data_IF_425991223338
#
_entry.id   IF_425991223338
#
_cell.length_a   1.000
_cell.length_b   1.000
_cell.length_c   1.000
_cell.angle_alpha   90.00
_cell.angle_beta   90.00
_cell.angle_gamma   90.00
#
_symmetry.space_group_name_H-M   'P 1'
#
loop_
_entity.id
_entity.type
_entity.pdbx_description
1 polymer ?
#
# COMPACT_ATOMS: atom_id res chain seq x y z
N UNK A 1 2.53 -13.17 26.56
CA UNK A 1 1.84 -12.33 25.80
C UNK A 1 2.65 -11.52 24.62
N UNK A 2 1.63 -11.57 23.72
CA UNK A 2 2.89 -11.35 22.09
C UNK A 2 2.66 -9.68 21.62
N UNK A 3 3.37 -8.93 20.89
CA UNK A 3 3.50 -7.75 20.84
C UNK A 3 2.81 -7.57 19.67
N UNK A 4 1.55 -6.99 19.33
CA UNK A 4 0.97 -6.87 18.11
C UNK A 4 1.54 -5.20 17.61
N UNK A 5 2.45 -4.91 16.91
CA UNK A 5 2.48 -3.32 16.67
C UNK A 5 1.43 -3.09 15.05
N UNK A 6 1.00 -2.24 15.35
CA UNK A 6 0.86 -1.57 13.69
C UNK A 6 1.58 -2.01 12.37
N UNK A 7 2.65 -1.53 12.99
CA UNK A 7 3.88 -1.66 11.80
C UNK A 7 5.28 -1.92 12.48
N UNK A 8 5.59 -3.16 12.30
CA UNK A 8 7.22 -3.44 12.62
C UNK A 8 7.93 -2.01 11.76
N UNK A 9 8.69 -1.54 13.01
CA UNK A 9 9.63 -0.75 12.48
C UNK A 9 11.22 -0.54 13.48
N UNK A 10 12.43 -0.29 12.83
CA UNK A 10 13.39 -0.39 14.30
C UNK A 10 13.21 0.24 15.58
N UNK A 11 12.70 1.71 15.53
CA UNK A 11 11.69 2.20 15.93
C UNK A 11 10.73 1.30 17.09
N UNK A 12 9.72 0.87 16.45
CA UNK A 12 9.14 0.29 17.10
C UNK A 12 9.28 -1.27 18.08
N UNK A 13 10.33 -1.53 17.58
CA UNK A 13 10.79 -2.72 17.67
C UNK A 13 11.50 -2.26 19.29
N UNK A 14 12.45 -1.50 19.09
CA UNK A 14 13.60 -0.84 19.92
C UNK A 14 12.33 0.04 21.12
N UNK A 15 11.24 0.06 20.77
CA UNK A 15 10.26 0.28 22.14
C UNK A 15 9.70 -0.65 22.87
N UNK A 16 9.39 -1.86 21.88
CA UNK A 16 9.14 -2.89 22.78
C UNK A 16 10.24 -3.90 23.69
N UNK A 17 11.74 -3.43 23.34
CA UNK A 17 12.19 -3.81 23.69
C UNK A 17 12.59 -3.47 25.19
N UNK A 18 12.77 -1.71 25.50
CA UNK A 18 12.78 -1.09 26.29
C UNK A 18 11.37 -1.48 27.61
N UNK A 19 10.07 -1.46 26.83
CA UNK A 19 9.10 -2.04 27.52
C UNK A 19 9.47 -3.51 28.32
N UNK A 20 9.92 -4.68 27.54
CA UNK A 20 9.93 -5.83 27.89
C UNK A 20 11.50 -6.10 29.19
N UNK A 21 12.37 -5.25 29.27
CA UNK A 21 13.27 -4.83 29.91
C UNK A 21 12.79 -4.29 31.12
N UNK A 22 12.22 -2.90 31.06
CA UNK A 22 11.24 -2.26 31.87
C UNK A 22 9.92 -2.38 32.92
N UNK A 23 9.55 -3.62 32.56
CA UNK A 23 8.43 -4.03 33.20
C UNK A 23 8.38 -5.13 33.67
N UNK A 24 9.46 -6.14 33.41
CA UNK A 24 9.02 -7.84 33.64
C UNK A 24 8.47 -7.98 33.48
N UNK A 25 7.74 -7.87 31.54
CA UNK A 25 7.11 -8.29 31.02
C UNK A 25 7.72 -9.31 30.36
N UNK A 26 6.94 -11.03 30.25
CA UNK A 26 6.87 -11.90 29.03
C UNK A 26 6.27 -11.28 27.66
N UNK A 27 6.95 -10.86 27.20
CA UNK A 27 6.63 -10.03 25.68
C UNK A 27 7.16 -10.84 24.88
N UNK A 28 6.92 -11.43 24.26
CA UNK A 28 7.55 -12.24 22.69
C UNK A 28 7.43 -10.74 21.79
N UNK A 29 8.45 -10.41 20.96
CA UNK A 29 8.65 -9.19 20.32
C UNK A 29 8.79 -9.80 18.88
N UNK A 30 8.06 -9.58 17.95
CA UNK A 30 8.54 -9.97 16.66
C UNK A 30 10.19 -9.66 15.93
N UNK A 31 10.49 -10.54 15.50
CA UNK A 31 11.62 -10.21 15.02
C UNK A 31 11.68 -9.01 14.09
N UNK A 32 12.81 -8.06 13.97
CA UNK A 32 12.94 -6.99 12.78
C UNK A 32 14.08 -7.33 11.98
N UNK A 33 13.82 -7.07 10.56
CA UNK A 33 14.38 -7.79 9.77
C UNK A 33 14.42 -6.34 8.34
N UNK A 34 15.51 -5.70 7.81
CA UNK A 34 15.60 -5.26 7.19
C UNK A 34 14.68 -5.19 5.83
N UNK A 35 14.49 -5.94 5.05
CA UNK A 35 14.24 -6.56 4.23
C UNK A 35 12.17 -6.04 4.12
N UNK A 36 11.95 -6.06 5.81
CA UNK A 36 10.17 -5.24 5.87
C UNK A 36 9.98 -3.91 5.57
N UNK A 37 11.40 -3.31 5.85
CA UNK A 37 11.22 -2.15 4.92
C UNK A 37 10.68 -2.05 3.21
N UNK A 38 11.46 -2.69 2.50
CA UNK A 38 11.57 -3.09 1.13
C UNK A 38 10.01 -3.30 0.84
N UNK A 39 9.46 -4.69 1.49
CA UNK A 39 7.95 -4.93 1.72
C UNK A 39 7.12 -4.04 2.05
N UNK A 40 7.31 -2.86 2.66
CA UNK A 40 6.12 -2.15 3.15
C UNK A 40 6.66 -0.97 2.15
N UNK A 41 7.15 -0.49 0.91
CA UNK A 41 7.52 0.58 0.12
C UNK A 41 6.57 0.53 -0.94
N UNK A 42 6.00 1.63 -1.67
CA UNK A 42 5.13 1.91 -2.44
C UNK A 42 5.84 1.56 -3.91
N UNK A 43 6.68 1.33 -4.10
CA UNK A 43 7.58 0.90 -4.69
C UNK A 43 7.41 -0.94 -5.40
N UNK A 44 7.54 -1.55 -4.22
CA UNK A 44 7.18 -2.91 -4.09
C UNK A 44 5.50 -3.13 -4.54
N UNK A 45 4.66 -2.09 -4.24
CA UNK A 45 3.61 -2.43 -4.41
C UNK A 45 3.14 -2.47 -5.80
N UNK A 46 3.53 -0.99 -6.43
CA UNK A 46 3.63 -0.86 -7.78
C UNK A 46 4.51 -2.12 -8.72
N UNK A 47 5.54 -2.95 -8.44
CA UNK A 47 6.53 -3.51 -8.94
C UNK A 47 5.45 -5.41 -9.17
N UNK A 48 4.62 -5.19 -7.52
CA UNK A 48 3.32 -6.46 -7.60
C UNK A 48 2.38 -5.95 -8.61
N UNK A 49 2.23 -4.70 -8.99
CA UNK A 49 0.98 -4.35 -9.61
C UNK A 49 1.03 -4.66 -11.39
N UNK A 50 2.29 -4.38 -11.41
CA UNK A 50 2.76 -4.80 -12.85
C UNK A 50 3.44 -6.41 -12.93
N UNK A 51 3.51 -6.77 -12.20
CA UNK A 51 3.52 -8.64 -12.42
C UNK A 51 2.01 -9.18 -12.24
N UNK A 52 0.84 -8.48 -11.68
CA UNK A 52 -0.60 -8.80 -12.00
C UNK A 52 -0.95 -8.33 -13.33
N UNK A 53 -0.85 -7.67 -13.97
CA UNK A 53 -0.73 -7.12 -15.15
C UNK A 53 0.09 -7.92 -16.43
N UNK A 54 0.72 -8.76 -15.93
CA UNK A 54 1.19 -9.46 -16.91
C UNK A 54 0.58 -10.69 -16.58
N UNK A 55 0.06 -10.91 -15.90
CA UNK A 55 -0.36 -12.74 -14.99
C UNK A 55 -1.78 -12.62 -15.95
N UNK A 56 -2.29 -11.09 -16.20
CA UNK A 56 -4.08 -10.78 -16.34
C UNK A 56 -4.39 -9.88 -16.92
N UNK A 57 -3.50 -10.34 -18.51
CA UNK A 57 -3.34 -8.94 -19.42
C UNK A 57 -4.94 -8.66 -19.85
N UNK A 58 -6.43 -9.57 -19.90
CA UNK A 58 -7.74 -9.25 -19.85
C UNK A 58 -8.26 -8.50 -19.16
N UNK A 59 -7.48 -8.09 -18.27
CA UNK A 59 -8.45 -7.13 -16.80
C UNK A 59 -8.03 -5.91 -16.92
N UNK A 60 -8.78 -4.78 -16.56
CA UNK A 60 -8.39 -3.52 -16.88
C UNK A 60 -7.61 -3.43 -15.00
N UNK A 61 -6.68 -3.74 -15.16
CA UNK A 61 -5.43 -3.15 -14.26
C UNK A 61 -5.14 -1.69 -14.14
N UNK A 62 -5.10 -0.97 -13.16
CA UNK A 62 -4.73 0.36 -12.72
C UNK A 62 -2.98 0.35 -13.79
N UNK A 63 -2.71 1.44 -14.38
CA UNK A 63 -1.10 1.76 -14.67
C UNK A 63 -0.35 2.02 -13.36
N UNK A 64 0.83 1.34 -13.23
CA UNK A 64 1.67 1.88 -12.20
C UNK A 64 2.12 2.89 -11.99
N UNK A 65 2.34 3.56 -11.01
CA UNK A 65 2.87 5.12 -11.08
C UNK A 65 4.11 5.35 -11.16
N UNK A 66 4.24 6.23 -11.48
CA UNK A 66 5.91 6.71 -12.28
C UNK A 66 6.67 7.35 -10.45
N UNK A 67 7.79 6.36 -10.46
CA UNK A 67 8.79 7.39 -9.14
C UNK A 67 9.23 8.11 -9.91
N UNK A 68 9.61 9.16 -9.00
CA UNK A 68 10.89 10.42 -9.67
C UNK A 68 11.78 10.33 -8.39
N UNK A 69 13.13 10.95 -8.97
CA UNK A 69 13.99 11.19 -7.93
C UNK A 69 14.88 12.44 -7.77
N UNK A 70 13.47 13.13 -8.91
CA UNK A 70 14.53 15.03 -8.82
C UNK A 70 13.19 15.75 -9.43
N UNK A 71 13.10 16.78 -8.93
CA UNK A 71 12.29 17.32 -9.10
C UNK A 71 11.41 17.88 -10.45
N UNK A 72 12.68 17.80 -11.42
CA UNK A 72 12.51 18.10 -12.82
C UNK A 72 11.81 16.52 -13.49
N UNK A 73 11.86 15.76 -12.98
CA UNK A 73 11.17 13.97 -13.44
C UNK A 73 9.60 14.34 -13.23
N UNK A 74 9.39 15.09 -12.18
CA UNK A 74 7.89 15.30 -11.66
C UNK A 74 7.35 16.59 -12.55
N UNK A 75 8.15 17.58 -12.80
CA UNK A 75 7.58 18.33 -13.92
C UNK A 75 7.77 18.48 -15.21
N UNK A 76 8.43 17.27 -15.81
CA UNK A 76 8.36 16.67 -17.05
C UNK A 76 7.18 15.84 -17.10
N UNK A 77 6.65 15.22 -16.14
CA UNK A 77 5.62 14.18 -16.08
C UNK A 77 4.07 14.85 -16.35
N UNK A 78 4.31 16.39 -15.72
CA UNK A 78 3.00 16.48 -15.23
C UNK A 78 2.38 17.20 -16.92
N UNK A 79 3.86 17.57 -17.97
CA UNK A 79 3.54 18.01 -19.06
C UNK A 79 2.70 17.50 -19.84
N UNK A 80 3.55 16.18 -19.76
CA UNK A 80 3.05 14.99 -20.78
C UNK A 80 1.38 14.47 -20.48
N UNK A 81 0.75 14.41 -19.33
CA UNK A 81 -0.48 14.13 -19.42
C UNK A 81 -1.80 14.95 -19.15
N UNK A 82 -2.46 15.39 -19.07
CA UNK A 82 -3.69 15.97 -19.17
C UNK A 82 -3.98 15.74 -17.84
N UNK A 83 -4.19 15.53 -16.66
CA UNK A 83 -4.60 15.30 -15.73
C UNK A 83 -4.78 15.53 -14.37
N UNK A 84 -5.35 15.80 -13.25
CA UNK A 84 -4.84 16.50 -11.83
C UNK A 84 -3.89 14.96 -11.31
N UNK A 85 -2.68 15.15 -10.61
CA UNK A 85 -2.25 14.41 -10.36
C UNK A 85 -2.05 14.45 -8.88
N UNK A 86 -1.54 12.99 -8.14
CA UNK A 86 -1.02 12.95 -6.78
C UNK A 86 0.43 12.46 -6.84
N UNK A 87 0.85 12.98 -5.99
CA UNK A 87 2.24 12.20 -5.76
C UNK A 87 2.44 12.08 -4.29
N UNK A 88 3.09 10.74 -4.21
CA UNK A 88 3.24 9.64 -2.64
C UNK A 88 4.24 10.11 -2.46
N UNK A 89 4.98 9.82 -1.19
CA UNK A 89 5.77 9.14 -0.23
C UNK A 89 5.87 7.52 -0.04
N UNK A 90 7.18 7.20 -0.30
CA UNK A 90 7.40 5.47 -0.31
C UNK A 90 6.52 4.70 0.85
N UNK A 91 6.98 5.42 1.62
CA UNK A 91 6.84 4.98 2.98
C UNK A 91 5.74 6.19 3.61
N UNK A 92 4.15 5.89 3.99
CA UNK A 92 3.56 7.12 4.35
C UNK A 92 2.14 6.14 4.48
N UNK A 93 1.29 6.35 5.59
CA UNK A 93 0.06 5.32 6.03
C UNK A 93 -1.08 6.96 6.05
N UNK A 94 -2.12 6.86 6.06
CA UNK A 94 -3.36 7.75 6.79
C UNK A 94 -3.21 9.02 5.55
N UNK A 95 -3.19 9.28 4.80
CA UNK A 95 -3.28 10.17 3.73
C UNK A 95 -1.67 11.37 4.18
N UNK A 96 -1.03 10.95 5.17
CA UNK A 96 0.19 11.79 5.52
C UNK A 96 1.14 11.35 4.23
N UNK A 97 1.90 11.80 3.37
CA UNK A 97 2.94 12.03 2.52
C UNK A 97 2.32 11.83 1.06
N UNK A 98 0.98 12.86 1.12
CA UNK A 98 0.49 13.08 -0.20
C UNK A 98 1.05 14.26 -0.19
N UNK A 99 0.91 14.78 -1.61
CA UNK A 99 0.88 15.94 -2.21
C UNK A 99 -0.22 15.63 -3.54
N UNK A 100 -1.14 16.84 -3.24
CA UNK A 100 -2.08 16.79 -4.68
C UNK A 100 -2.05 17.77 -5.57
N UNK A 101 -1.77 17.94 -6.76
CA UNK A 101 -1.60 18.62 -7.87
C UNK A 101 -2.45 18.75 -8.66
N UNK A 102 -3.83 20.03 -8.46
CA UNK A 102 -4.86 19.91 -9.50
C UNK A 102 -4.35 20.56 -10.70
N UNK A 103 -3.21 21.34 -10.57
CA UNK A 103 -2.76 21.87 -11.79
C UNK A 103 -1.61 20.96 -12.28
N UNK A 104 -0.86 21.63 -13.28
CA UNK A 104 0.13 21.05 -14.20
C UNK A 104 1.63 21.52 -14.46
N UNK A 105 1.21 22.52 -13.07
CA UNK A 105 2.48 23.58 -12.70
C UNK A 105 3.02 23.69 -10.94
N UNK A 106 3.88 22.94 -11.08
CA UNK A 106 4.61 23.10 -9.38
C UNK A 106 4.63 24.34 -8.75
N UNK A 107 4.18 24.79 -7.93
CA UNK A 107 4.00 26.00 -7.25
C UNK A 107 5.28 26.15 -6.18
N UNK A 108 5.99 27.02 -5.22
CA UNK A 108 7.82 27.07 -4.68
C UNK A 108 7.01 26.28 -3.85
N UNK A 109 6.23 26.19 -3.24
CA UNK A 109 5.21 24.94 -2.06
C UNK A 109 5.47 23.91 -2.17
N UNK A 110 5.01 23.55 -3.38
CA UNK A 110 5.28 21.87 -4.38
C UNK A 110 6.67 21.35 -4.06
N UNK A 111 7.32 22.70 -4.61
CA UNK A 111 8.94 21.99 -4.72
C UNK A 111 9.87 21.88 -3.17
N UNK A 112 9.42 23.11 -2.59
CA UNK A 112 9.96 22.85 -0.97
C UNK A 112 9.51 21.27 -0.42
N UNK A 113 8.21 21.09 -0.83
CA UNK A 113 7.85 19.71 -0.25
C UNK A 113 8.53 17.91 -1.05
N UNK A 114 8.12 18.44 -2.24
CA UNK A 114 9.30 17.23 -3.13
C UNK A 114 10.31 17.30 -2.83
N UNK A 115 11.36 18.28 -2.85
CA UNK A 115 12.62 18.16 -2.86
C UNK A 115 12.86 17.89 -1.06
N UNK A 116 11.82 18.05 -0.09
CA UNK A 116 11.98 17.26 1.00
C UNK A 116 11.79 16.05 1.37
N UNK A 117 10.60 15.34 0.50
CA UNK A 117 10.44 14.04 -0.10
C UNK A 117 11.71 13.57 -0.36
N UNK A 118 12.17 14.00 -1.32
CA UNK A 118 13.30 13.48 -2.09
C UNK A 118 14.46 13.23 -0.86
N UNK A 119 14.54 13.99 -0.17
CA UNK A 119 16.17 13.90 1.03
C UNK A 119 15.55 12.80 1.75
N UNK A 120 14.34 12.55 2.05
CA UNK A 120 13.73 11.63 3.28
C UNK A 120 13.97 10.72 2.89
N UNK A 121 13.36 10.23 1.81
CA UNK A 121 12.61 8.68 1.01
C UNK A 121 13.08 8.84 -0.20
N UNK A 122 14.76 9.46 -1.08
CA UNK A 122 14.85 8.99 -1.81
C UNK A 122 14.52 9.17 -3.43
N UNK A 123 12.60 8.87 -3.39
CA UNK A 123 11.89 9.70 -4.92
C UNK A 123 10.69 9.75 -4.21
N UNK A 124 9.80 10.06 -4.80
CA UNK A 124 8.35 9.95 -4.90
C UNK A 124 7.20 8.90 -5.91
N UNK A 125 6.58 8.61 -5.78
CA UNK A 125 5.36 8.54 -6.80
C UNK A 125 4.84 9.62 -7.14
N UNK A 126 4.68 9.83 -8.54
CA UNK A 126 3.18 10.84 -9.44
C UNK A 126 2.54 9.53 -9.85
N UNK A 127 1.30 9.47 -9.63
CA UNK A 127 0.29 9.26 -10.47
C UNK A 127 -1.35 10.19 -10.98
N UNK A 128 -2.13 9.25 -11.93
CA UNK A 128 -3.17 10.40 -11.83
C UNK A 128 -4.16 10.31 -10.80
N UNK A 129 -4.87 11.59 -10.28
CA UNK A 129 -5.43 11.75 -9.49
C UNK A 129 -7.09 10.95 -9.98
N UNK A 130 -7.56 10.01 -8.82
CA UNK A 130 -8.62 9.06 -8.94
C UNK A 130 -9.68 10.19 -8.69
N UNK A 131 -10.98 10.17 -9.29
CA UNK A 131 -12.51 10.21 -8.79
C UNK A 131 -12.49 9.47 -8.05
N UNK A 132 -12.21 9.00 -6.60
CA UNK A 132 -12.66 7.87 -5.76
C UNK A 132 -13.90 7.88 -5.43
N UNK A 133 -15.19 6.64 -5.31
CA UNK A 133 -16.05 6.51 -5.11
C UNK A 133 -16.23 5.75 -3.86
N UNK A 134 -15.55 4.49 -3.13
CA UNK A 134 -15.03 4.27 -2.67
C UNK A 134 -13.46 3.67 -2.09
N UNK A 135 -13.04 3.40 -1.13
CA UNK A 135 -11.70 3.04 -0.52
C UNK A 135 -12.80 1.74 0.35
N UNK A 136 -11.67 0.72 0.15
CA UNK A 136 -11.61 -0.63 0.33
C UNK A 136 -10.17 -1.28 1.05
N UNK A 137 -10.23 -2.26 1.29
CA UNK A 137 -8.88 -2.72 1.63
C UNK A 137 -9.11 -4.98 1.82
N UNK A 138 -8.58 -5.34 1.71
CA UNK A 138 -8.35 -6.87 1.86
C UNK A 138 -7.23 -7.29 2.90
N UNK A 139 -7.48 -7.88 4.06
CA UNK A 139 -6.81 -8.20 4.64
C UNK A 139 -6.75 -9.85 4.49
N UNK A 140 -5.16 -10.21 4.61
CA UNK A 140 -5.11 -11.61 4.09
C UNK A 140 -3.76 -11.99 5.55
N UNK A 141 -4.02 -13.18 5.49
CA UNK A 141 -3.29 -13.80 6.55
C UNK A 141 -2.23 -14.85 5.97
N UNK A 142 -0.82 -14.48 5.99
CA UNK A 142 -0.25 -16.07 5.47
C UNK A 142 -0.35 -17.12 6.92
N UNK A 143 -0.19 -18.56 6.27
CA UNK A 143 -0.61 -19.62 7.53
C UNK A 143 0.68 -20.12 7.69
N UNK A 144 0.79 -20.75 8.80
CA UNK A 144 2.32 -21.41 8.82
C UNK A 144 1.91 -22.67 7.95
N UNK A 145 1.36 -23.28 7.16
CA UNK A 145 1.18 -23.62 5.63
C UNK A 145 1.66 -23.44 4.65
N UNK A 146 2.14 -22.03 4.86
CA UNK A 146 2.07 -21.05 3.34
C UNK A 146 1.16 -20.60 2.80
N UNK A 147 -0.02 -21.16 2.97
CA UNK A 147 -1.45 -20.75 2.49
C UNK A 147 -1.91 -19.30 3.03
N UNK A 148 -2.83 -18.53 2.25
CA UNK A 148 -3.27 -16.98 2.66
C UNK A 148 -4.57 -17.55 3.22
N UNK A 149 -5.00 -17.02 3.94
CA UNK A 149 -6.16 -16.69 4.29
C UNK A 149 -6.56 -15.54 4.22
N UNK A 150 -8.21 -15.01 4.06
CA UNK A 150 -8.74 -13.54 3.68
C UNK A 150 -8.91 -13.55 5.15
N UNK A 151 -8.80 -12.44 6.24
CA UNK A 151 -9.11 -12.40 8.00
C UNK A 151 -10.56 -11.45 7.52
N UNK A 152 -10.02 -10.25 6.48
CA UNK A 152 -11.27 -9.39 6.71
C UNK A 152 -11.14 -8.29 5.24
N UNK A 153 -12.45 -7.74 5.10
CA UNK A 153 -13.04 -6.88 4.29
C UNK A 153 -13.39 -5.54 4.89
N UNK A 154 -12.69 -3.97 5.22
CA UNK A 154 -12.78 -3.44 6.15
C UNK A 154 -13.58 -2.27 4.77
N UNK A 155 -14.62 -1.77 4.78
CA UNK A 155 -14.15 -0.95 3.48
C UNK A 155 -15.02 0.63 4.26
N UNK A 156 -14.70 1.58 3.69
CA UNK A 156 -15.02 2.96 4.43
C UNK A 156 -15.99 3.79 2.76
N UNK A 157 -16.98 4.10 3.27
CA UNK A 157 -17.83 5.12 1.86
C UNK A 157 -16.92 6.63 2.46
N UNK A 158 -17.03 7.38 1.15
CA UNK A 158 -16.06 8.47 1.16
C UNK A 158 -17.26 9.50 1.08
N UNK A 159 -17.68 10.38 1.95
CA UNK A 159 -18.62 11.08 1.71
C UNK A 159 -18.12 12.67 1.25
N UNK A 160 -18.00 13.03 0.19
CA UNK A 160 -17.56 14.12 -0.83
C UNK A 160 -16.85 15.51 -0.02
N UNK A 161 -17.30 15.63 1.45
CA UNK A 161 -16.62 16.95 2.28
C UNK A 161 -16.23 16.64 3.55
N UNK A 162 -15.74 15.24 3.96
CA UNK A 162 -15.39 14.57 5.40
C UNK A 162 -13.91 14.20 5.06
N UNK A 163 -13.11 14.59 5.42
CA UNK A 163 -11.70 13.89 5.85
C UNK A 163 -11.17 12.58 6.48
N UNK A 164 -12.29 12.50 6.89
CA UNK A 164 -12.19 11.01 8.01
C UNK A 164 -13.30 10.23 7.87
N UNK A 165 -13.14 9.45 7.20
CA UNK A 165 -14.47 8.37 6.73
C UNK A 165 -14.63 6.82 8.22
N UNK A 166 -15.53 7.07 8.42
CA UNK A 166 -16.08 5.85 9.62
C UNK A 166 -15.54 4.40 9.13
N UNK A 167 -14.84 3.86 9.18
CA UNK A 167 -14.17 2.53 8.95
C UNK A 167 -15.11 1.29 9.17
N UNK A 168 -16.04 0.85 8.79
CA UNK A 168 -16.93 -0.35 9.19
C UNK A 168 -16.40 -1.46 8.89
N UNK A 169 -16.11 -2.17 9.62
CA UNK A 169 -16.00 -4.08 9.98
C UNK A 169 -17.31 -4.77 9.33
N UNK A 170 -17.19 -4.98 8.40
CA UNK A 170 -18.26 -6.30 7.96
C UNK A 170 -18.10 -7.75 8.03
N UNK A 171 -18.18 -8.42 9.20
CA UNK A 171 -18.02 -9.50 9.07
C UNK A 171 -19.05 -10.28 7.97
N UNK A 172 -18.31 -10.60 7.12
CA UNK A 172 -18.95 -11.47 5.95
C UNK A 172 -18.81 -12.82 6.10
N UNK A 173 -19.88 -13.78 5.91
CA UNK A 173 -19.14 -15.48 5.70
C UNK A 173 -18.06 -15.41 4.48
N UNK A 174 -16.98 -16.44 4.93
CA UNK A 174 -16.00 -16.66 4.10
C UNK A 174 -17.01 -17.29 2.78
N UNK A 175 -16.39 -16.56 1.54
CA UNK A 175 -16.47 -17.22 0.34
C UNK A 175 -16.06 -18.25 0.18
N UNK A 176 -16.49 -19.48 0.04
CA UNK A 176 -15.63 -20.77 -0.50
C UNK A 176 -15.34 -20.95 -1.80
N UNK A 177 -14.09 -20.30 -2.27
CA UNK A 177 -13.77 -20.02 -3.68
C UNK A 177 -13.84 -21.87 -3.95
N UNK A 178 -14.45 -22.22 -4.24
CA UNK A 178 -15.26 -23.79 -4.92
C UNK A 178 -13.70 -24.00 -6.04
N UNK A 179 -12.82 -24.67 -5.83
CA UNK A 179 -11.86 -24.80 -7.21
C UNK A 179 -12.55 -26.14 -7.90
N UNK A 180 -12.86 -26.13 -8.96
CA UNK A 180 -13.44 -26.68 -10.21
C UNK A 180 -12.63 -27.26 -10.72
N UNK A 181 -11.56 -27.76 -10.24
CA UNK A 181 -10.79 -28.82 -10.97
C UNK A 181 -11.46 -29.59 -12.14
N UNK A 182 -11.38 -29.41 -13.02
CA UNK A 182 -11.64 -30.07 -14.05
C UNK A 182 -11.18 -31.55 -14.01
N UNK A 183 -12.36 -32.61 -14.10
CA UNK A 183 -11.78 -34.17 -14.47
C UNK A 183 -11.57 -34.06 -15.38
N UNK A 184 -9.93 -35.13 -15.63
CA UNK A 184 -9.84 -35.31 -16.83
C UNK A 184 -10.61 -36.24 -17.20
N UNK A 185 -11.36 -36.78 -18.46
CA UNK A 185 -11.63 -37.25 -19.27
C UNK A 185 -10.69 -38.47 -19.71
N UNK A 186 -10.31 -39.45 -19.09
CA UNK A 186 -9.67 -40.93 -19.72
C UNK A 186 -10.83 -41.38 -20.81
N UNK A 187 -10.42 -41.30 -21.82
CA UNK A 187 -11.43 -41.91 -22.88
C UNK A 187 -10.30 -42.88 -23.40
N UNK A 188 -10.06 -44.31 -22.93
CA UNK A 188 -9.65 -45.63 -23.61
C UNK A 188 -10.50 -45.58 -24.39
N UNK A 189 -10.42 -45.94 -25.86
CA UNK A 189 -10.78 -47.11 -27.03
C UNK A 189 -10.13 -46.38 -27.91
#
# INVERSE_FOLDING_TARGET
MQAAPWGLSPHSHSLFEKLRKNGSLNLTIPEWKEEYTRLTSRQTAAGCLDKIRELLPDMDVPVSPKFCKKVREVEKYLILQNAPFVLKTPYSSSGRGLLWLPERKLTAKDRVWIEGALNKQGCVSIECALDKYQDFAMEFIRTEMGTYAMKGFPYSELKRKELIPETYWVNRPIWKVSSSRTSETNSSN
#
